data_IF_489068377722
#
_entry.id   IF_489068377722
#
_cell.length_a   1.000
_cell.length_b   1.000
_cell.length_c   1.000
_cell.angle_alpha   90.00
_cell.angle_beta   90.00
_cell.angle_gamma   90.00
#
_symmetry.space_group_name_H-M   'P 1'
#
loop_
_entity.id
_entity.type
_entity.pdbx_description
1 polymer ?
#
# COMPACT_ATOMS: atom_id res chain seq x y z
N UNK A 1 5.15 28.92 15.66
CA UNK A 1 5.30 27.93 15.28
C UNK A 1 3.81 27.42 14.43
N UNK A 2 3.17 27.37 13.28
CA UNK A 2 2.35 26.46 12.98
C UNK A 2 2.67 24.70 12.53
N UNK A 3 2.53 24.15 13.43
CA UNK A 3 2.70 22.71 13.27
C UNK A 3 1.82 21.92 12.43
N UNK A 4 1.91 22.41 11.28
CA UNK A 4 1.19 21.49 10.40
C UNK A 4 1.27 19.62 10.58
N UNK A 5 0.16 19.23 11.17
CA UNK A 5 0.23 17.93 11.46
C UNK A 5 0.24 17.29 10.37
N UNK A 6 1.62 16.53 10.07
CA UNK A 6 2.27 16.19 8.30
C UNK A 6 1.22 14.98 8.61
N UNK A 7 0.25 14.65 8.09
CA UNK A 7 -0.63 12.89 8.00
C UNK A 7 0.38 12.06 7.15
N UNK A 8 1.12 10.61 7.30
CA UNK A 8 1.30 10.15 6.82
C UNK A 8 0.40 9.45 5.79
N UNK A 9 0.68 8.26 4.82
CA UNK A 9 -0.43 8.22 4.02
C UNK A 9 -0.23 6.41 4.00
N UNK A 10 -0.92 6.00 3.68
CA UNK A 10 -0.76 4.33 3.65
C UNK A 10 -2.21 4.13 2.10
N UNK A 11 -1.80 3.87 0.76
CA UNK A 11 -2.70 3.36 -0.19
C UNK A 11 -3.01 2.26 0.39
N UNK A 12 -4.48 1.79 0.02
CA UNK A 12 -4.78 0.47 0.24
C UNK A 12 -5.88 -0.13 -0.41
N UNK A 13 -5.71 -1.19 -1.22
CA UNK A 13 -6.95 -1.70 -1.71
C UNK A 13 -7.28 -3.55 -1.74
N UNK A 14 -8.04 -3.82 -1.30
CA UNK A 14 -8.87 -5.05 -0.91
C UNK A 14 -9.85 -5.88 -2.35
N UNK A 15 -9.72 -7.21 -2.75
CA UNK A 15 -10.38 -7.65 -3.48
C UNK A 15 -12.18 -7.76 -3.16
N UNK A 16 -12.85 -7.26 -3.90
CA UNK A 16 -14.29 -7.87 -2.85
C UNK A 16 -14.11 -9.13 -2.61
N UNK A 17 -15.03 -9.44 -1.57
CA UNK A 17 -14.99 -10.93 -1.04
C UNK A 17 -15.67 -11.94 -2.01
N UNK A 18 -14.84 -12.97 -2.36
CA UNK A 18 -15.07 -14.29 -3.54
C UNK A 18 -16.23 -14.99 -3.14
N UNK A 19 -17.01 -14.74 -3.51
CA UNK A 19 -18.15 -16.05 -3.39
C UNK A 19 -17.63 -17.25 -3.25
N UNK A 20 -16.62 -17.40 -4.00
CA UNK A 20 -15.52 -18.76 -3.75
C UNK A 20 -14.94 -18.93 -2.58
N UNK A 21 -15.09 -17.60 -1.26
CA UNK A 21 -14.24 -17.85 -0.48
C UNK A 21 -15.52 -18.68 0.83
N UNK A 22 -16.49 -19.34 0.01
CA UNK A 22 -17.86 -19.58 1.48
C UNK A 22 -17.28 -21.61 1.36
N UNK A 23 -16.66 -21.95 0.23
CA UNK A 23 -16.56 -23.62 -0.09
C UNK A 23 -15.29 -24.19 0.31
N UNK A 24 -14.33 -23.04 0.66
CA UNK A 24 -13.38 -24.02 1.26
C UNK A 24 -13.57 -23.98 2.89
N UNK A 25 -13.28 -24.63 3.67
CA UNK A 25 -13.27 -24.69 5.09
C UNK A 25 -12.45 -24.11 5.80
N UNK A 26 -12.38 -24.20 7.10
CA UNK A 26 -12.20 -22.62 7.99
C UNK A 26 -10.93 -22.12 7.98
N UNK A 27 -10.39 -21.45 6.91
CA UNK A 27 -9.15 -21.42 6.59
C UNK A 27 -9.14 -19.80 6.07
N UNK A 28 -9.85 -19.31 5.16
CA UNK A 28 -10.29 -17.72 4.86
C UNK A 28 -9.00 -16.79 5.49
N UNK A 29 -7.62 -17.41 5.41
CA UNK A 29 -6.60 -16.34 5.83
C UNK A 29 -6.52 -15.37 4.57
N UNK A 30 -6.91 -14.23 5.26
CA UNK A 30 -6.69 -12.87 4.39
C UNK A 30 -5.54 -12.30 3.98
N UNK A 31 -4.95 -12.52 2.75
CA UNK A 31 -3.57 -12.26 2.52
C UNK A 31 -3.25 -10.50 2.19
N UNK A 32 -2.08 -10.07 2.72
CA UNK A 32 -1.64 -8.98 2.69
C UNK A 32 -0.33 -8.99 1.78
N UNK A 33 0.09 -8.35 0.92
CA UNK A 33 0.72 -8.33 -0.05
C UNK A 33 1.41 -6.18 0.23
N UNK A 34 2.27 -6.30 0.46
CA UNK A 34 3.13 -4.82 0.57
C UNK A 34 4.13 -4.46 -0.52
N UNK A 35 3.45 -3.77 -1.04
CA UNK A 35 3.90 -3.05 -2.68
C UNK A 35 4.67 -1.40 -1.89
N UNK A 36 4.49 -0.61 -3.53
CA UNK A 36 4.96 0.90 -2.81
C UNK A 36 4.08 1.95 -3.53
N UNK A 37 4.26 2.78 -2.80
CA UNK A 37 3.22 3.67 -3.82
C UNK A 37 3.99 4.33 -5.47
N UNK A 38 3.45 4.41 -6.19
CA UNK A 38 4.43 5.04 -7.40
C UNK A 38 3.87 3.24 -8.60
N UNK A 39 3.45 2.33 -7.85
CA UNK A 39 3.44 1.55 -8.36
C UNK A 39 1.82 1.20 -8.89
N UNK A 40 2.15 0.78 -10.41
CA UNK A 40 0.69 0.13 -11.10
C UNK A 40 -0.21 1.99 -11.61
N UNK A 41 -1.39 1.62 -11.14
CA UNK A 41 -2.12 3.23 -10.82
C UNK A 41 -1.80 3.91 -10.07
N UNK A 42 -1.26 4.26 -8.90
CA UNK A 42 -0.85 4.38 -8.29
C UNK A 42 0.50 5.60 -8.65
N UNK A 43 1.39 5.37 -10.00
CA UNK A 43 1.93 6.17 -10.42
C UNK A 43 1.70 7.78 -10.83
N UNK A 44 0.00 7.61 -11.48
CA UNK A 44 -0.37 9.07 -11.73
C UNK A 44 -0.55 9.95 -10.59
N UNK A 45 -0.66 9.49 -9.23
CA UNK A 45 -0.98 10.16 -8.16
C UNK A 45 0.25 10.91 -7.43
N UNK A 46 2.15 10.16 -7.61
CA UNK A 46 2.83 10.88 -7.40
C UNK A 46 3.54 12.25 -8.21
N UNK A 47 4.53 12.47 -7.45
CA UNK A 47 5.09 13.73 -8.06
C UNK A 47 6.03 13.06 -9.15
N UNK A 48 5.83 14.00 -10.48
CA UNK A 48 6.36 13.64 -11.86
C UNK A 48 7.65 13.35 -11.65
N UNK A 49 8.15 13.68 -10.98
CA UNK A 49 9.93 13.97 -10.50
C UNK A 49 10.22 12.66 -9.87
N UNK A 50 9.20 12.03 -9.47
CA UNK A 50 9.73 10.81 -8.73
C UNK A 50 9.47 9.45 -9.80
N UNK A 51 8.36 9.64 -10.47
CA UNK A 51 7.75 8.36 -11.39
C UNK A 51 8.21 8.51 -12.69
N UNK A 52 8.80 9.94 -13.60
CA UNK A 52 8.87 9.68 -14.52
C UNK A 52 10.85 9.33 -14.32
N UNK A 53 11.77 10.26 -13.81
CA UNK A 53 13.00 10.23 -13.45
C UNK A 53 13.60 9.21 -12.59
N UNK A 54 13.00 9.87 -11.21
CA UNK A 54 13.61 8.53 -10.11
C UNK A 54 13.36 7.13 -10.29
N UNK A 55 12.17 6.77 -10.73
CA UNK A 55 11.83 5.21 -10.62
C UNK A 55 12.35 4.34 -12.06
N UNK A 56 12.32 5.36 -13.09
CA UNK A 56 13.38 5.05 -14.51
C UNK A 56 14.49 4.30 -14.32
N UNK A 57 15.27 5.32 -13.28
CA UNK A 57 16.67 5.18 -13.24
C UNK A 57 17.17 4.71 -12.24
N UNK A 58 16.75 4.52 -11.36
CA UNK A 58 17.03 4.04 -10.31
C UNK A 58 16.73 2.54 -9.80
N UNK A 59 15.10 2.73 -9.59
CA UNK A 59 14.25 1.93 -9.36
C UNK A 59 13.45 0.75 -10.07
N UNK A 60 13.74 0.87 -11.51
CA UNK A 60 12.84 0.58 -12.61
C UNK A 60 12.46 -0.92 -12.28
N UNK A 61 13.52 -2.02 -12.09
CA UNK A 61 13.25 -3.34 -11.59
C UNK A 61 12.44 -3.82 -10.50
N UNK A 62 12.58 -2.67 -9.14
CA UNK A 62 11.87 -3.16 -8.09
C UNK A 62 10.54 -3.20 -8.16
N UNK A 63 10.30 -1.84 -9.20
CA UNK A 63 8.82 -1.22 -9.13
C UNK A 63 7.96 -2.24 -10.05
N UNK A 64 8.88 -2.93 -11.49
CA UNK A 64 8.34 -3.89 -12.20
C UNK A 64 7.66 -5.19 -11.63
N UNK A 65 8.90 -5.67 -9.79
CA UNK A 65 8.39 -6.73 -9.77
C UNK A 65 7.53 -6.97 -8.53
N UNK A 66 6.98 -5.47 -8.46
CA UNK A 66 5.64 -4.88 -7.54
C UNK A 66 4.70 -5.00 -8.63
N UNK A 67 4.81 -4.55 -9.56
CA UNK A 67 3.53 -4.31 -10.68
C UNK A 67 2.97 -6.33 -10.91
N UNK A 68 3.97 -6.89 -11.65
CA UNK A 68 3.77 -7.98 -11.64
C UNK A 68 2.92 -8.90 -10.50
N UNK A 69 3.79 -9.07 -9.31
CA UNK A 69 2.77 -9.22 -8.25
C UNK A 69 1.71 -8.70 -8.11
N UNK A 70 1.52 -7.47 -8.49
CA UNK A 70 -0.24 -7.19 -7.75
C UNK A 70 -0.91 -7.61 -8.77
N UNK A 71 -0.80 -7.55 -10.36
CA UNK A 71 -0.96 -8.44 -11.45
C UNK A 71 -1.43 -9.63 -11.39
N UNK A 72 -0.63 -10.82 -10.40
CA UNK A 72 -0.93 -11.86 -10.28
C UNK A 72 -1.94 -11.68 -8.89
N UNK A 73 -1.82 -11.54 -7.99
CA UNK A 73 -2.45 -11.29 -6.83
C UNK A 73 -4.30 -10.71 -7.63
N UNK A 74 -4.29 -9.81 -7.97
CA UNK A 74 -5.55 -9.35 -8.99
C UNK A 74 -6.29 -10.32 -9.76
N UNK A 75 -5.39 -11.13 -10.07
CA UNK A 75 -6.28 -12.19 -11.26
C UNK A 75 -6.08 -13.28 -10.91
N UNK A 76 -5.95 -13.74 -9.33
CA UNK A 76 -6.36 -14.83 -8.70
C UNK A 76 -7.48 -14.51 -7.79
N UNK A 77 -8.19 -15.98 -7.39
CA UNK A 77 -9.36 -16.32 -6.83
C UNK A 77 -9.70 -16.38 -4.98
N UNK A 78 -7.97 -15.49 -4.86
CA UNK A 78 -7.40 -15.35 -3.17
C UNK A 78 -7.98 -13.88 -2.60
N UNK A 79 -8.73 -13.79 -1.72
CA UNK A 79 -9.22 -13.00 -0.98
C UNK A 79 -7.83 -11.84 -0.67
N UNK A 80 -7.45 -10.82 -0.80
CA UNK A 80 -6.35 -10.05 -0.96
C UNK A 80 -6.46 -8.80 -0.17
N UNK A 81 -5.17 -7.93 0.75
CA UNK A 81 -4.92 -6.82 0.62
C UNK A 81 -3.73 -6.06 0.01
N UNK A 82 -3.31 -5.70 -0.62
CA UNK A 82 -2.39 -5.14 -1.44
C UNK A 82 -2.13 -3.15 -0.94
N UNK A 83 -1.16 -3.31 0.26
CA UNK A 83 -0.69 -2.00 0.82
C UNK A 83 0.73 -1.51 0.06
N UNK A 84 0.43 -0.22 -0.63
CA UNK A 84 1.35 0.56 -1.13
C UNK A 84 1.63 1.80 -0.10
N UNK A 85 2.78 1.85 0.83
CA UNK A 85 3.06 3.04 1.46
C UNK A 85 3.97 3.67 0.78
N UNK A 86 3.88 5.25 1.17
CA UNK A 86 4.96 6.07 0.84
C UNK A 86 6.22 5.79 1.42
N UNK A 87 7.20 6.80 0.98
CA UNK A 87 8.26 6.23 1.94
C UNK A 87 9.00 6.20 3.08
N UNK A 88 9.21 5.05 3.36
CA UNK A 88 9.45 4.46 4.40
C UNK A 88 10.27 4.37 5.59
N UNK A 89 10.19 5.18 7.00
CA UNK A 89 11.28 5.41 8.05
C UNK A 89 11.01 4.63 8.73
N UNK A 90 12.13 4.49 9.90
CA UNK A 90 12.43 3.79 11.09
C UNK A 90 11.87 4.51 12.03
N UNK A 91 11.05 5.62 12.07
CA UNK A 91 10.37 6.45 13.24
C UNK A 91 9.76 5.20 14.01
N UNK A 92 8.95 5.99 15.36
CA UNK A 92 8.54 4.89 15.99
C UNK A 92 6.73 4.91 15.35
N UNK A 93 6.07 4.03 15.77
CA UNK A 93 4.67 3.86 14.86
C UNK A 93 3.80 5.38 15.42
N UNK A 94 2.88 6.09 14.39
CA UNK A 94 2.83 6.98 14.21
C UNK A 94 0.92 6.80 14.48
N UNK A 95 -0.30 7.22 15.38
CA UNK A 95 -1.45 6.76 15.71
C UNK A 95 -1.98 7.12 14.54
N UNK A 96 -1.44 8.21 13.69
CA UNK A 96 -2.42 9.19 12.83
C UNK A 96 -1.68 9.14 11.55
N UNK A 97 -2.73 7.94 10.85
CA UNK A 97 -2.02 8.17 9.53
C UNK A 97 -3.57 8.10 8.60
N UNK A 98 -3.33 8.44 7.19
CA UNK A 98 -4.48 8.12 6.05
C UNK A 98 -4.86 6.88 5.35
N UNK A 99 -5.79 6.02 4.91
CA UNK A 99 -5.58 5.36 4.66
C UNK A 99 -6.85 5.69 3.18
N UNK A 100 -6.30 5.71 1.68
CA UNK A 100 -7.24 5.58 0.86
C UNK A 100 -6.79 4.47 -0.27
N UNK A 101 -7.76 4.69 -1.21
CA UNK A 101 -7.38 3.78 -2.64
C UNK A 101 -6.74 5.28 -3.49
N UNK A 102 -6.62 6.38 -2.95
CA UNK A 102 -6.01 7.50 -3.72
C UNK A 102 -5.29 8.12 -2.90
N UNK A 103 -4.33 8.91 -3.24
CA UNK A 103 -3.30 9.91 -2.48
C UNK A 103 -3.94 10.89 -1.92
N UNK A 104 -4.14 11.58 -0.72
CA UNK A 104 -4.89 12.66 -0.52
C UNK A 104 -3.97 14.09 -0.76
N UNK A 105 -4.56 14.95 -0.99
CA UNK A 105 -4.00 16.06 -0.65
C UNK A 105 -3.66 16.44 0.55
N UNK A 106 -1.98 16.86 0.33
CA UNK A 106 -1.54 17.67 1.81
C UNK A 106 -0.79 16.43 2.37
N UNK A 107 -0.70 15.28 2.43
CA UNK A 107 -0.23 14.15 3.36
C UNK A 107 1.22 14.30 3.15
N UNK A 108 1.50 13.39 3.94
CA UNK A 108 3.24 13.22 3.94
C UNK A 108 3.80 11.96 3.34
N UNK A 109 4.59 12.47 2.40
CA UNK A 109 5.42 11.44 1.43
C UNK A 109 5.80 10.29 2.61
N UNK A 110 6.51 10.55 3.94
CA UNK A 110 6.80 9.56 4.69
C UNK A 110 6.13 8.59 5.87
N UNK A 111 6.43 7.98 5.63
CA UNK A 111 5.88 6.95 6.91
C UNK A 111 6.67 6.09 7.67
N UNK A 112 6.64 5.38 8.85
CA UNK A 112 7.24 4.49 9.67
C UNK A 112 6.72 3.07 8.97
N UNK A 113 7.80 2.34 9.36
CA UNK A 113 7.48 1.05 9.18
C UNK A 113 6.40 -0.24 10.00
N UNK A 114 6.91 0.74 11.03
CA UNK A 114 5.85 -0.03 12.40
C UNK A 114 4.97 0.23 12.20
N UNK A 115 4.24 2.17 11.34
CA UNK A 115 3.04 1.73 11.44
C UNK A 115 2.44 1.25 10.19
N UNK A 116 2.75 1.01 9.19
CA UNK A 116 2.50 0.33 8.04
C UNK A 116 2.40 -1.31 8.45
N UNK A 117 3.06 -1.59 9.33
CA UNK A 117 3.10 -3.12 10.02
C UNK A 117 1.85 -3.29 10.84
N UNK A 118 1.11 -2.11 11.84
CA UNK A 118 0.50 -2.42 12.51
C UNK A 118 -1.19 -1.80 11.76
N UNK A 119 -1.20 -1.58 10.62
CA UNK A 119 -2.02 -1.05 9.70
C UNK A 119 -2.54 -2.72 9.55
N UNK A 120 -1.14 -3.23 8.68
CA UNK A 120 -1.54 -4.54 8.21
C UNK A 120 -1.73 -5.47 9.05
N UNK A 121 -1.44 -5.71 10.42
CA UNK A 121 -1.95 -6.43 11.32
C UNK A 121 -3.16 -5.81 11.61
N UNK A 122 -3.81 -4.83 11.85
CA UNK A 122 -5.26 -4.58 12.06
C UNK A 122 -6.05 -4.94 10.87
N UNK A 123 -5.91 -4.95 9.23
CA UNK A 123 -6.80 -5.22 8.22
C UNK A 123 -6.25 -6.28 8.44
N UNK A 124 -5.97 -7.40 8.91
CA UNK A 124 -5.95 -9.13 8.22
C UNK A 124 -6.97 -9.47 9.70
N UNK A 125 -6.89 -8.84 10.84
CA UNK A 125 -7.79 -9.24 12.01
C UNK A 125 -9.79 -8.84 11.80
N UNK A 126 -9.91 -7.82 10.73
CA UNK A 126 -11.09 -7.65 10.37
C UNK A 126 -11.81 -8.00 9.62
#
# INVERSE_FOLDING_TARGET
MNTTLSISIILAMRSATSPASADWGPTAIPRASLSAAGVSESAAEMPFFLTKIAVPLFLKQPFLDHENSEILLKRSSLEWLIVRPVMLTNGQVTKTYKIGETFPVGGSMKISRASVAAYIVKSLKE
#
